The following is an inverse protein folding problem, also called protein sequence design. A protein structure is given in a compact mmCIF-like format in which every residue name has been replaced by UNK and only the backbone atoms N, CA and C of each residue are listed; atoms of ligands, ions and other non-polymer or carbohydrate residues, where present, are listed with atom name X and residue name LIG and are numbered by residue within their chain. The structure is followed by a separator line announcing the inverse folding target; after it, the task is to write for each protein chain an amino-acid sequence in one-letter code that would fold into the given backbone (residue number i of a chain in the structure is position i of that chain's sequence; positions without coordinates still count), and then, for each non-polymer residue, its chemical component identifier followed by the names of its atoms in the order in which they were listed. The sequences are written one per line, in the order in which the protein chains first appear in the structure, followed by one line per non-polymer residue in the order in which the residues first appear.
data_IF_606543301308
#
_entry.id   IF_606543301308
#
_cell.length_a   1.000
_cell.length_b   1.000
_cell.length_c   1.000
_cell.angle_alpha   90.00
_cell.angle_beta   90.00
_cell.angle_gamma   90.00
#
_symmetry.space_group_name_H-M   'P 1'
#
loop_
_entity.id
_entity.type
_entity.pdbx_description
1 polymer ?
#
# COMPACT_ATOMS: atom_id res chain seq x y z
N UNK A 1 -5.63 -10.84 -5.81
CA UNK A 1 -4.63 -9.86 -5.27
C UNK A 1 -3.27 -10.04 -6.18
N UNK A 2 -2.59 -8.78 -6.27
CA UNK A 2 -1.47 -8.70 -7.95
C UNK A 2 -0.70 -9.79 -7.98
N UNK A 3 -0.05 -10.38 -6.35
CA UNK A 3 0.81 -11.21 -6.98
C UNK A 3 0.67 -12.57 -7.16
N UNK A 4 -0.62 -12.70 -7.99
CA UNK A 4 -0.94 -14.00 -8.51
C UNK A 4 -0.92 -13.95 -10.26
N UNK A 5 -1.15 -12.50 -10.50
CA UNK A 5 -0.84 -12.21 -12.01
C UNK A 5 0.28 -11.02 -12.41
N UNK A 6 0.67 -11.21 -13.60
CA UNK A 6 1.65 -10.12 -14.19
C UNK A 6 0.98 -8.73 -14.12
N UNK A 7 0.83 -8.08 -13.16
CA UNK A 7 0.27 -7.09 -12.95
C UNK A 7 1.39 -6.18 -12.11
N UNK A 8 1.49 -4.98 -12.19
CA UNK A 8 2.48 -3.65 -11.91
C UNK A 8 1.53 -3.30 -10.57
N UNK A 9 1.77 -3.47 -9.67
CA UNK A 9 0.98 -2.37 -8.23
C UNK A 9 0.91 -0.59 -8.44
N UNK A 10 0.01 -0.33 -8.58
CA UNK A 10 0.38 1.59 -8.86
C UNK A 10 -0.25 1.95 -6.93
N UNK A 11 0.73 2.15 -5.77
CA UNK A 11 0.80 2.53 -4.56
C UNK A 11 0.26 3.88 -4.43
N UNK A 12 -0.53 4.33 -3.44
CA UNK A 12 -0.57 5.94 -3.23
C UNK A 12 -1.66 5.58 -1.36
N UNK A 13 -0.22 6.08 -0.56
CA UNK A 13 -0.21 6.73 0.56
C UNK A 13 1.18 6.58 1.43
N UNK A 14 0.85 6.88 2.48
CA UNK A 14 2.16 7.57 3.23
C UNK A 14 3.23 6.13 4.07
N UNK A 15 3.01 5.07 3.25
CA UNK A 15 3.72 3.84 4.08
C UNK A 15 5.66 4.02 3.49
N UNK A 16 6.12 3.72 3.68
CA UNK A 16 7.21 3.49 3.60
C UNK A 16 7.23 1.88 3.05
N UNK A 17 6.76 1.54 1.35
CA UNK A 17 6.90 0.79 0.53
C UNK A 17 8.22 -0.19 0.53
N UNK A 18 9.53 1.01 0.78
CA UNK A 18 10.74 0.46 0.32
C UNK A 18 11.06 -0.60 1.22
N UNK A 19 10.40 -0.63 2.25
CA UNK A 19 10.77 -1.57 3.44
C UNK A 19 9.92 -2.67 3.86
N UNK A 20 8.63 -2.46 2.85
CA UNK A 20 7.65 -3.80 3.31
C UNK A 20 7.37 -4.67 1.56
N UNK A 21 8.35 -4.14 0.65
CA UNK A 21 7.92 -4.57 -0.85
C UNK A 21 9.37 -4.92 -1.56
N UNK A 22 9.35 -5.41 -2.29
CA UNK A 22 10.39 -5.70 -2.92
C UNK A 22 11.26 -4.63 -3.61
N UNK A 23 12.09 -4.17 -4.22
CA UNK A 23 12.53 -3.25 -4.74
C UNK A 23 12.28 -3.29 -6.60
N UNK A 24 11.66 -2.21 -6.77
CA UNK A 24 11.47 -2.09 -8.43
C UNK A 24 10.42 -3.12 -8.39
N UNK A 25 9.39 -3.58 -8.04
CA UNK A 25 7.90 -4.41 -7.50
C UNK A 25 6.87 -3.07 -7.43
N UNK A 26 6.67 -1.75 -7.69
CA UNK A 26 5.56 -0.91 -7.81
C UNK A 26 5.96 0.42 -8.07
N UNK A 27 4.91 1.06 -8.73
CA UNK A 27 5.01 2.11 -9.08
C UNK A 27 4.27 2.98 -7.64
N UNK A 28 4.94 4.10 -7.18
CA UNK A 28 4.28 5.05 -6.05
C UNK A 28 4.11 6.12 -6.56
N UNK A 29 2.79 6.38 -6.79
CA UNK A 29 2.04 7.54 -6.98
C UNK A 29 2.29 8.81 -6.53
N UNK A 30 2.79 9.01 -4.99
CA UNK A 30 3.69 10.11 -4.17
C UNK A 30 4.72 10.48 -5.39
N UNK A 31 5.61 9.33 -6.04
CA UNK A 31 7.07 9.96 -6.04
C UNK A 31 6.77 11.13 -7.79
N UNK A 32 5.56 11.26 -8.08
CA UNK A 32 5.54 12.33 -9.49
C UNK A 32 5.20 13.65 -8.69
N UNK A 33 5.22 14.50 -9.58
CA UNK A 33 4.83 15.95 -9.15
C UNK A 33 3.54 15.88 -9.51
N UNK A 34 3.08 15.30 -10.54
CA UNK A 34 1.36 15.54 -10.34
C UNK A 34 0.57 14.12 -11.38
N UNK A 35 -0.92 13.69 -10.86
CA UNK A 35 -1.18 12.67 -11.67
C UNK A 35 -0.78 12.40 -13.38
N UNK A 36 -0.77 14.04 -13.96
CA UNK A 36 -0.80 13.56 -15.69
C UNK A 36 1.01 13.26 -15.69
N UNK A 37 1.93 13.36 -14.83
CA UNK A 37 3.17 12.76 -15.20
C UNK A 37 2.89 11.22 -14.35
N UNK A 38 2.25 10.93 -13.62
CA UNK A 38 2.41 9.24 -13.53
C UNK A 38 1.59 8.81 -14.84
N UNK A 39 0.53 9.33 -15.07
CA UNK A 39 -0.09 9.21 -15.99
C UNK A 39 0.43 8.77 -17.34
N UNK A 40 1.75 10.18 -17.81
CA UNK A 40 2.71 9.85 -19.05
C UNK A 40 3.59 8.68 -18.58
N UNK A 41 4.06 8.57 -17.33
CA UNK A 41 4.79 6.95 -16.95
C UNK A 41 4.25 5.92 -17.16
N UNK A 42 2.48 5.71 -16.87
CA UNK A 42 2.06 4.57 -16.92
C UNK A 42 2.20 4.14 -18.14
N UNK A 43 1.60 5.23 -19.12
CA UNK A 43 2.01 4.83 -20.60
C UNK A 43 3.27 4.39 -21.39
N UNK A 44 4.11 5.14 -20.79
CA UNK A 44 5.63 4.68 -21.19
C UNK A 44 5.85 2.93 -20.91
N UNK A 45 5.27 2.85 -19.49
CA UNK A 45 5.58 1.16 -18.61
C UNK A 45 4.54 0.62 -19.61
N UNK A 46 3.75 0.72 -20.08
CA UNK A 46 2.85 -0.21 -20.53
C UNK A 46 3.11 -0.39 -22.18
N UNK A 47 3.71 0.70 -22.95
CA UNK A 47 4.06 0.60 -24.42
C UNK A 47 5.28 0.01 -24.21
N UNK A 48 6.82 -0.17 -23.26
CA UNK A 48 8.10 -0.67 -23.01
C UNK A 48 8.24 -1.99 -22.24
N UNK A 49 8.08 -3.61 -23.25
CA UNK A 49 8.24 -4.39 -22.69
C UNK A 49 9.17 -4.83 -21.22
N UNK A 50 10.12 -4.27 -21.80
CA UNK A 50 11.77 -4.60 -21.24
C UNK A 50 11.31 -3.53 -19.80
N UNK A 51 10.89 -2.50 -19.77
CA UNK A 51 10.67 -1.95 -18.55
C UNK A 51 9.23 -2.44 -17.98
N UNK A 52 8.32 -2.92 -18.43
CA UNK A 52 7.78 -3.64 -17.66
C UNK A 52 8.01 -5.26 -17.05
N UNK A 53 8.78 -5.58 -18.00
CA UNK A 53 9.16 -6.56 -17.39
C UNK A 53 10.40 -6.79 -16.00
N UNK A 54 11.18 -5.53 -16.33
CA UNK A 54 11.77 -5.34 -15.29
C UNK A 54 10.52 -4.98 -13.85
N UNK A 55 9.37 -4.47 -13.67
CA UNK A 55 9.13 -4.43 -12.42
C UNK A 55 8.45 -6.17 -11.66
N UNK A 56 8.58 -6.79 -12.76
CA UNK A 56 8.13 -8.39 -12.28
C UNK A 56 9.23 -9.14 -12.45
N UNK A 57 10.61 -8.87 -12.36
CA UNK A 57 11.89 -9.83 -12.01
C UNK A 57 11.96 -10.32 -10.84
N UNK A 58 11.56 -10.00 -9.33
CA UNK A 58 11.47 -10.19 -8.51
C UNK A 58 10.96 -11.28 -8.04
N UNK A 59 9.23 -11.41 -8.94
CA UNK A 59 8.59 -13.10 -9.02
C UNK A 59 9.52 -14.30 -9.43
N UNK A 60 10.61 -13.83 -9.73
CA UNK A 60 11.77 -14.72 -10.02
C UNK A 60 12.57 -15.38 -8.93
N UNK A 61 12.22 -14.48 -7.86
CA UNK A 61 13.42 -14.64 -6.39
C UNK A 61 13.03 -15.46 -5.55
N UNK A 62 11.43 -15.19 -5.52
CA UNK A 62 10.45 -15.34 -4.15
C UNK A 62 9.14 -15.86 -4.55
N UNK A 63 9.44 -16.89 -3.62
CA UNK A 63 8.21 -17.70 -3.60
C UNK A 63 7.36 -17.19 -2.25
N UNK A 64 6.60 -15.96 -2.31
CA UNK A 64 5.76 -15.79 -1.41
C UNK A 64 5.21 -17.18 -0.31
N UNK A 65 5.88 -17.48 0.88
CA UNK A 65 5.08 -18.12 1.74
C UNK A 65 3.58 -17.90 1.60
N UNK A 66 3.15 -19.49 0.94
CA UNK A 66 1.48 -18.74 0.96
C UNK A 66 0.67 -19.58 1.97
N UNK A 67 0.92 -20.74 3.03
CA UNK A 67 0.60 -21.96 3.52
C UNK A 67 0.75 -21.26 4.51
N UNK A 68 1.23 -20.50 5.24
CA UNK A 68 1.50 -20.51 6.73
C UNK A 68 0.27 -19.08 6.95
N UNK A 69 -0.38 -19.58 8.20
CA UNK A 69 -0.97 -18.40 8.85
C UNK A 69 -0.17 -17.53 9.48
N UNK A 70 0.19 -16.29 8.88
CA UNK A 70 1.23 -15.09 9.63
C UNK A 70 1.02 -14.43 11.03
N UNK A 71 2.18 -14.89 11.42
CA UNK A 71 2.36 -14.74 12.66
C UNK A 71 1.65 -13.27 13.24
N UNK A 72 1.63 -12.60 12.44
CA UNK A 72 1.45 -10.82 12.60
C UNK A 72 -0.23 -10.82 12.98
N UNK A 73 -0.90 -12.31 12.46
CA UNK A 73 -2.54 -12.71 12.43
C UNK A 73 -2.82 -13.43 14.40
N UNK A 74 -1.77 -13.86 14.53
CA UNK A 74 -1.84 -14.13 16.26
C UNK A 74 -1.89 -12.81 17.12
N UNK A 75 -0.71 -12.20 17.06
CA UNK A 75 -0.56 -10.96 17.58
C UNK A 75 -1.86 -10.17 17.32
N UNK A 76 -2.43 -9.62 16.23
CA UNK A 76 -3.46 -9.31 16.04
C UNK A 76 -4.42 -9.63 17.06
N UNK A 77 -5.04 -11.03 16.51
CA UNK A 77 -6.09 -11.87 17.75
C UNK A 77 -5.64 -11.43 19.58
N UNK A 78 -3.94 -11.51 19.88
CA UNK A 78 -4.01 -11.22 21.16
C UNK A 78 -4.16 -9.80 21.35
N UNK A 79 -4.13 -8.84 20.79
CA UNK A 79 -4.10 -7.47 20.94
C UNK A 79 -5.91 -7.04 20.56
N UNK A 80 -6.78 -7.98 19.93
CA UNK A 80 -8.34 -7.89 19.81
C UNK A 80 -8.73 -8.35 21.61
N UNK A 81 -8.03 -9.22 21.60
CA UNK A 81 -8.55 -9.93 23.33
C UNK A 81 -8.03 -8.70 24.41
N UNK A 82 -7.16 -8.04 24.05
CA UNK A 82 -6.93 -7.20 25.03
C UNK A 82 -7.97 -6.10 25.80
N UNK A 83 -7.93 -5.90 27.14
CA UNK A 83 -9.23 -5.33 27.78
C UNK A 83 -8.96 -3.91 27.15
N UNK A 84 -7.85 -3.45 26.59
CA UNK A 84 -7.64 -2.14 25.83
C UNK A 84 -8.29 -1.91 24.93
N UNK A 85 -8.62 -3.15 24.19
CA UNK A 85 -8.97 -2.99 22.48
C UNK A 85 -10.26 -3.08 22.66
N UNK A 86 -11.10 -3.75 23.65
CA UNK A 86 -12.60 -4.14 24.13
C UNK A 86 -13.40 -2.55 24.66
N UNK A 87 -12.59 -1.49 24.58
CA UNK A 87 -13.44 -0.09 25.02
C UNK A 87 -14.09 0.37 23.79
N UNK A 88 -15.32 0.17 23.67
CA UNK A 88 -16.07 0.59 22.76
C UNK A 88 -15.75 2.39 22.83
N UNK A 89 -15.13 3.06 21.51
CA UNK A 89 -15.16 4.33 21.15
C UNK A 89 -16.54 4.62 20.56
N UNK A 90 -17.35 5.45 21.21
CA UNK A 90 -18.43 6.27 20.37
C UNK A 90 -17.83 7.33 19.93
N UNK A 91 -17.83 8.12 18.41
CA UNK A 91 -17.22 9.10 17.41
C UNK A 91 -18.55 9.90 17.02
N UNK A 92 -19.01 10.39 18.02
CA UNK A 92 -20.47 11.46 17.41
C UNK A 92 -20.22 11.78 16.20
N UNK A 93 -19.08 12.48 15.61
CA UNK A 93 -18.59 13.30 14.29
C UNK A 93 -17.54 12.23 13.92
N UNK A 94 -17.49 11.37 12.89
CA UNK A 94 -16.63 10.80 12.43
C UNK A 94 -15.79 11.28 11.29
N UNK A 95 -16.17 12.50 10.67
CA UNK A 95 -15.42 13.52 9.82
C UNK A 95 -14.51 14.26 10.70
N UNK A 96 -15.11 14.87 11.32
CA UNK A 96 -14.25 15.71 12.26
C UNK A 96 -12.55 14.75 13.43
N UNK A 97 -13.51 13.60 13.86
CA UNK A 97 -12.37 12.75 14.13
C UNK A 97 -11.33 12.20 13.29
N UNK A 98 -11.79 11.67 11.99
CA UNK A 98 -11.00 11.56 10.64
C UNK A 98 -10.18 12.86 10.57
N UNK A 99 -10.55 13.85 10.11
CA UNK A 99 -9.73 14.59 9.54
C UNK A 99 -8.95 15.77 10.58
N UNK A 100 -9.16 15.60 12.07
CA UNK A 100 -8.82 16.10 12.93
C UNK A 100 -8.19 15.58 14.15
N UNK A 101 -8.97 14.59 14.88
CA UNK A 101 -7.98 14.20 16.00
C UNK A 101 -7.52 12.90 15.86
N UNK A 102 -7.58 12.26 14.26
CA UNK A 102 -6.66 10.74 14.62
C UNK A 102 -5.47 11.14 14.01
N UNK A 103 -5.00 12.25 13.90
CA UNK A 103 -3.61 12.55 13.60
C UNK A 103 -3.34 11.42 12.35
N UNK A 104 -4.22 11.09 11.52
CA UNK A 104 -4.03 10.48 9.95
C UNK A 104 -4.01 10.99 9.27
N UNK A 105 -2.82 10.97 8.23
CA UNK A 105 -2.62 11.66 7.09
C UNK A 105 -3.24 12.36 5.97
N UNK A 106 -3.90 13.66 6.01
CA UNK A 106 -4.66 14.04 5.28
C UNK A 106 -4.24 14.54 3.66
N UNK A 107 -4.93 14.44 2.76
CA UNK A 107 -4.46 14.64 1.34
C UNK A 107 -5.15 16.38 1.30
N UNK A 108 -4.25 16.95 0.90
CA UNK A 108 -4.81 18.65 0.47
C UNK A 108 -4.55 18.93 -0.89
N UNK A 109 -5.75 18.08 -1.36
CA UNK A 109 -5.86 18.22 -3.59
C UNK A 109 -6.18 19.77 -3.85
N UNK A 110 -6.08 20.93 -2.92
CA UNK A 110 -5.86 22.33 -3.53
C UNK A 110 -5.00 22.79 -3.91
N UNK A 111 -3.53 21.76 -4.67
CA UNK A 111 -2.55 22.16 -4.98
C UNK A 111 -2.74 21.39 -6.51
#
# INVERSE_FOLDING_TARGET
MSWKHDIIPVVLGGANYTAIAPPDSFIDALSFRSPKHLAKYLKRVAGDFQLYAKYLRWKNRRRVDRDRFPPSFCDLCNKLRSPSFRQTTVVADLFHWFNTLSHCWSWNFTK
#
